data_IF_717986812694
#
_entry.id   IF_717986812694
#
_cell.length_a   1.000
_cell.length_b   1.000
_cell.length_c   1.000
_cell.angle_alpha   90.00
_cell.angle_beta   90.00
_cell.angle_gamma   90.00
#
_symmetry.space_group_name_H-M   'P 1'
#
loop_
_entity.id
_entity.type
_entity.pdbx_description
1 polymer ?
#
# COMPACT_ATOMS: atom_id res chain seq x y z
N UNK A 1 -42.34 20.53 -24.31
CA UNK A 1 -41.42 20.12 -24.10
C UNK A 1 -41.58 18.93 -23.37
N UNK A 2 -41.85 17.69 -24.68
CA UNK A 2 -42.22 16.59 -24.30
C UNK A 2 -40.90 15.71 -23.36
N UNK A 3 -41.63 15.20 -21.92
CA UNK A 3 -41.07 14.32 -21.71
C UNK A 3 -40.68 13.34 -21.80
N UNK A 4 -39.30 12.63 -21.54
CA UNK A 4 -38.57 11.65 -22.26
C UNK A 4 -39.28 10.36 -21.66
N UNK A 5 -40.33 9.53 -22.56
CA UNK A 5 -40.79 8.31 -22.20
C UNK A 5 -40.70 7.60 -20.92
N UNK A 6 -39.12 7.37 -20.43
CA UNK A 6 -38.58 6.76 -19.40
C UNK A 6 -38.68 7.32 -18.66
N UNK A 7 -39.12 8.48 -18.34
CA UNK A 7 -38.83 9.72 -17.28
C UNK A 7 -40.86 9.79 -16.82
N UNK A 8 -41.60 9.49 -17.87
CA UNK A 8 -42.54 10.02 -17.03
C UNK A 8 -43.20 8.72 -16.12
N UNK A 9 -42.77 7.18 -15.94
CA UNK A 9 -43.31 6.38 -15.27
C UNK A 9 -42.66 6.69 -13.49
N UNK A 10 -43.64 6.50 -12.55
CA UNK A 10 -43.11 6.60 -11.46
C UNK A 10 -41.35 6.25 -10.93
N UNK A 11 -40.63 6.59 -10.09
CA UNK A 11 -39.43 6.24 -9.90
C UNK A 11 -39.24 4.56 -9.50
N UNK A 12 -40.24 3.67 -8.80
CA UNK A 12 -40.26 2.64 -8.33
C UNK A 12 -40.22 1.84 -9.67
N UNK A 13 -41.07 2.39 -10.93
CA UNK A 13 -41.30 1.40 -12.17
C UNK A 13 -39.54 1.66 -12.82
N UNK A 14 -39.22 2.61 -12.93
CA UNK A 14 -37.89 3.11 -13.74
C UNK A 14 -36.73 2.24 -12.78
N UNK A 15 -36.79 2.41 -11.33
CA UNK A 15 -35.92 1.36 -10.84
C UNK A 15 -35.93 -0.32 -11.17
N UNK A 16 -37.32 -0.64 -11.09
CA UNK A 16 -37.54 -2.04 -12.00
C UNK A 16 -36.95 -1.87 -13.52
N UNK A 17 -37.10 -1.20 -13.94
CA UNK A 17 -36.67 -1.20 -15.48
C UNK A 17 -35.16 -1.19 -15.23
N UNK A 18 -34.50 -0.62 -14.45
CA UNK A 18 -33.02 -0.42 -14.64
C UNK A 18 -32.69 -1.60 -13.59
N UNK A 19 -32.90 -2.14 -12.94
CA UNK A 19 -32.52 -3.45 -12.02
C UNK A 19 -32.66 -4.42 -13.76
N UNK A 20 -33.66 -4.62 -14.27
CA UNK A 20 -33.61 -5.39 -15.16
C UNK A 20 -32.47 -5.05 -16.74
N UNK A 21 -31.93 -4.15 -16.61
CA UNK A 21 -31.13 -3.45 -17.53
C UNK A 21 -29.78 -3.78 -16.62
N UNK A 22 -29.74 -3.58 -15.41
CA UNK A 22 -28.82 -3.92 -14.83
C UNK A 22 -28.36 -4.90 -14.49
N UNK A 23 -29.09 -6.29 -14.00
CA UNK A 23 -28.60 -7.51 -14.01
C UNK A 23 -27.52 -7.80 -14.50
N UNK A 24 -25.90 -7.74 -14.14
CA UNK A 24 -25.09 -8.34 -14.71
C UNK A 24 -24.74 -9.65 -13.57
N UNK A 25 -24.10 -10.91 -14.22
CA UNK A 25 -23.24 -11.45 -12.99
C UNK A 25 -21.73 -10.65 -12.50
N UNK A 26 -22.16 -9.84 -12.97
CA UNK A 26 -20.82 -8.67 -12.22
C UNK A 26 -20.16 -8.41 -13.06
N UNK A 27 -19.42 -7.07 -12.15
CA UNK A 27 -18.47 -6.06 -13.29
C UNK A 27 -17.30 -6.29 -13.01
N UNK A 28 -16.15 -6.15 -13.93
CA UNK A 28 -15.05 -6.39 -13.88
C UNK A 28 -14.23 -4.39 -14.38
N UNK A 29 -13.74 -4.03 -13.78
CA UNK A 29 -13.19 -2.85 -13.98
C UNK A 29 -11.98 -3.13 -14.15
N UNK A 30 -11.16 -2.16 -15.22
CA UNK A 30 -10.18 -2.48 -15.75
C UNK A 30 -9.11 -1.22 -15.26
N UNK A 31 -7.80 -1.37 -15.33
CA UNK A 31 -7.07 -0.22 -14.46
C UNK A 31 -7.51 0.98 -15.32
N UNK A 32 -7.45 0.98 -16.69
CA UNK A 32 -7.76 2.49 -17.33
C UNK A 32 -9.04 2.56 -17.12
N UNK A 33 -9.15 3.75 -16.17
CA UNK A 33 -10.31 4.28 -15.70
C UNK A 33 -11.58 4.48 -16.75
N UNK A 34 -12.68 4.17 -16.32
CA UNK A 34 -13.84 4.71 -17.51
C UNK A 34 -14.34 3.43 -18.25
N UNK A 35 -13.93 2.23 -17.96
CA UNK A 35 -14.43 1.77 -18.88
C UNK A 35 -14.55 0.10 -18.01
N UNK A 36 -15.65 -0.26 -17.68
CA UNK A 36 -16.41 -1.24 -17.02
C UNK A 36 -17.37 -2.46 -17.99
N UNK A 37 -17.02 -3.76 -17.68
CA UNK A 37 -16.92 -5.10 -18.91
C UNK A 37 -17.74 -5.63 -17.83
N UNK A 38 -18.56 -6.55 -18.21
CA UNK A 38 -19.18 -7.52 -17.75
C UNK A 38 -18.26 -8.44 -17.37
N UNK A 39 -18.32 -9.30 -16.31
CA UNK A 39 -18.02 -10.64 -16.39
C UNK A 39 -17.52 -11.95 -17.30
N UNK A 40 -18.56 -11.75 -18.49
CA UNK A 40 -18.84 -12.59 -19.64
C UNK A 40 -17.56 -11.57 -20.94
N UNK A 41 -17.29 -10.77 -20.61
CA UNK A 41 -16.47 -9.88 -21.90
C UNK A 41 -17.19 -8.86 -22.33
N UNK A 42 -18.87 -9.26 -22.41
CA UNK A 42 -19.70 -8.06 -22.99
C UNK A 42 -19.66 -6.60 -22.73
N UNK A 43 -19.81 -5.79 -23.55
CA UNK A 43 -20.00 -4.49 -23.09
C UNK A 43 -20.83 -3.39 -22.23
N UNK A 44 -20.90 -3.40 -21.19
CA UNK A 44 -22.19 -2.82 -20.28
C UNK A 44 -23.05 -2.40 -21.60
N UNK A 45 -23.84 -2.43 -21.09
CA UNK A 45 -25.04 -1.50 -22.31
C UNK A 45 -25.15 -0.16 -21.54
N UNK A 46 -24.17 1.01 -21.90
CA UNK A 46 -23.81 1.96 -21.01
C UNK A 46 -25.02 3.21 -21.90
N UNK A 47 -25.17 2.08 -23.23
CA UNK A 47 -26.35 3.62 -23.64
C UNK A 47 -27.45 3.98 -22.80
N UNK A 48 -28.19 3.61 -22.08
CA UNK A 48 -28.93 4.38 -20.98
C UNK A 48 -28.36 5.63 -20.42
N UNK A 49 -26.91 5.46 -19.98
CA UNK A 49 -26.16 6.83 -19.24
C UNK A 49 -26.04 8.01 -20.62
N UNK A 50 -26.20 7.63 -21.81
CA UNK A 50 -25.98 8.79 -22.77
C UNK A 50 -27.21 9.55 -22.98
N UNK A 51 -28.23 9.09 -22.25
CA UNK A 51 -29.41 9.68 -22.45
C UNK A 51 -29.68 10.79 -21.85
N UNK A 52 -29.84 11.16 -20.91
CA UNK A 52 -29.46 12.16 -20.09
C UNK A 52 -29.03 12.26 -18.38
N UNK A 53 -28.61 13.66 -18.07
CA UNK A 53 -27.79 13.38 -16.56
C UNK A 53 -28.90 12.66 -15.64
N UNK A 54 -29.52 12.50 -15.56
CA UNK A 54 -31.01 11.72 -14.23
C UNK A 54 -30.92 10.38 -14.98
N UNK A 55 -31.35 10.12 -16.14
CA UNK A 55 -30.70 8.57 -16.40
C UNK A 55 -29.88 7.84 -16.08
N UNK A 56 -28.56 8.74 -16.19
CA UNK A 56 -27.53 8.36 -15.89
C UNK A 56 -27.24 7.87 -14.82
N UNK A 57 -27.62 9.37 -13.75
CA UNK A 57 -27.15 8.98 -12.57
C UNK A 57 -28.56 7.73 -11.59
N UNK A 58 -29.32 7.78 -12.32
CA UNK A 58 -30.74 6.70 -11.75
C UNK A 58 -30.14 5.29 -12.21
N UNK A 59 -29.64 5.23 -13.60
CA UNK A 59 -28.66 3.67 -14.03
C UNK A 59 -28.11 3.38 -13.25
N UNK A 60 -27.26 4.13 -12.51
CA UNK A 60 -25.71 3.79 -12.13
C UNK A 60 -25.65 3.77 -10.32
N UNK A 61 -26.60 4.08 -9.73
CA UNK A 61 -26.96 3.58 -9.00
C UNK A 61 -27.58 2.14 -8.83
N UNK A 62 -28.47 1.47 -9.64
CA UNK A 62 -29.23 0.48 -10.13
C UNK A 62 -27.72 -0.67 -10.70
N UNK A 63 -26.72 -0.17 -10.96
CA UNK A 63 -25.49 -0.90 -11.69
C UNK A 63 -24.19 -0.78 -10.42
N UNK A 64 -24.71 -0.39 -9.37
CA UNK A 64 -23.80 -0.70 -8.35
C UNK A 64 -24.39 -1.53 -7.36
N UNK A 65 -25.51 -1.37 -7.53
CA UNK A 65 -26.57 -1.74 -6.47
C UNK A 65 -26.70 -3.22 -6.62
N UNK A 66 -26.55 -3.62 -7.46
CA UNK A 66 -26.99 -4.98 -8.31
C UNK A 66 -25.82 -5.90 -8.68
N UNK A 67 -24.84 -5.13 -8.68
CA UNK A 67 -23.49 -6.38 -9.00
C UNK A 67 -22.55 -5.99 -8.44
N UNK A 68 -21.83 -7.34 -8.24
CA UNK A 68 -20.46 -7.23 -7.69
C UNK A 68 -19.28 -6.05 -8.53
N UNK A 69 -18.64 -5.66 -7.75
CA UNK A 69 -17.84 -4.52 -8.63
C UNK A 69 -16.19 -5.37 -8.33
N UNK A 70 -15.89 -6.33 -9.46
CA UNK A 70 -14.21 -6.83 -9.22
C UNK A 70 -13.17 -6.32 -9.93
N UNK A 71 -12.17 -6.40 -8.88
CA UNK A 71 -11.03 -5.96 -9.11
C UNK A 71 -9.59 -6.74 -9.40
N UNK A 72 -9.10 -6.52 -10.29
CA UNK A 72 -7.77 -7.47 -10.12
C UNK A 72 -6.49 -6.74 -10.26
N UNK A 73 -5.37 -7.40 -9.69
CA UNK A 73 -3.88 -7.06 -9.85
C UNK A 73 -3.82 -6.50 -10.99
N UNK A 74 -3.39 -5.23 -11.40
CA UNK A 74 -2.79 -4.86 -12.87
C UNK A 74 -1.42 -4.14 -12.73
N UNK A 75 -1.52 -4.83 -14.41
CA UNK A 75 -0.01 -4.30 -14.65
C UNK A 75 0.14 -3.18 -15.84
N UNK A 76 0.45 -2.27 -15.53
CA UNK A 76 0.90 -1.16 -16.70
C UNK A 76 2.31 -0.67 -16.99
N UNK A 77 2.58 -1.44 -18.54
CA UNK A 77 4.11 -0.69 -18.80
C UNK A 77 4.09 0.81 -18.27
N UNK A 78 3.53 1.44 -18.55
CA UNK A 78 3.68 3.40 -18.44
C UNK A 78 3.95 3.01 -17.26
N UNK A 79 3.87 2.84 -16.70
CA UNK A 79 3.76 2.66 -14.32
C UNK A 79 4.76 1.73 -14.31
N UNK A 80 5.34 0.81 -14.62
CA UNK A 80 6.30 -0.55 -13.99
C UNK A 80 7.13 0.01 -13.38
N UNK A 81 8.15 1.15 -13.91
CA UNK A 81 9.06 2.04 -13.48
C UNK A 81 9.00 2.74 -12.12
N UNK A 82 7.81 3.51 -12.50
CA UNK A 82 7.47 4.54 -11.12
C UNK A 82 7.13 3.36 -9.99
N UNK A 83 6.15 2.25 -10.18
CA UNK A 83 5.93 1.90 -8.91
C UNK A 83 7.04 0.97 -8.49
N UNK A 84 8.24 0.30 -9.24
CA UNK A 84 9.20 -0.64 -8.86
C UNK A 84 10.13 0.68 -7.95
N UNK A 85 10.73 1.99 -8.71
CA UNK A 85 10.85 2.85 -8.13
C UNK A 85 10.37 2.96 -6.90
N UNK A 86 9.19 3.66 -6.74
CA UNK A 86 8.60 3.94 -5.30
C UNK A 86 8.54 2.60 -4.27
N UNK A 87 8.53 1.41 -4.81
CA UNK A 87 8.44 0.41 -4.03
C UNK A 87 9.99 0.23 -2.86
N UNK A 88 11.07 0.54 -4.11
CA UNK A 88 12.22 -0.21 -3.80
C UNK A 88 12.64 1.44 -2.10
N UNK A 89 12.79 2.86 -3.11
CA UNK A 89 12.40 3.98 -2.28
C UNK A 89 11.93 3.70 -0.60
N UNK A 90 10.75 3.11 -0.58
CA UNK A 90 9.73 3.33 0.19
C UNK A 90 10.23 1.99 1.04
N UNK A 91 10.53 0.53 0.72
CA UNK A 91 11.37 -0.23 1.90
C UNK A 91 12.35 0.26 2.30
N UNK A 92 13.95 1.01 1.66
CA UNK A 92 14.83 1.45 1.95
C UNK A 92 14.67 2.83 3.09
N UNK A 93 13.61 3.31 2.79
CA UNK A 93 13.25 4.56 3.70
C UNK A 93 13.01 3.71 5.25
N UNK A 94 11.54 3.25 4.98
CA UNK A 94 10.76 2.45 6.03
C UNK A 94 12.65 1.17 6.72
N UNK A 95 13.31 0.71 6.34
CA UNK A 95 14.46 0.16 6.66
C UNK A 95 15.08 1.70 8.24
N UNK A 96 15.26 2.63 6.76
CA UNK A 96 16.17 4.01 7.96
C UNK A 96 15.44 4.39 9.18
N UNK A 97 13.44 4.28 8.70
CA UNK A 97 12.84 4.93 9.81
C UNK A 97 13.09 3.98 11.27
N UNK A 98 13.28 2.77 10.41
CA UNK A 98 13.24 1.89 11.49
C UNK A 98 14.59 1.63 12.83
N UNK A 99 15.61 1.88 11.73
CA UNK A 99 16.96 1.62 12.07
C UNK A 99 16.91 3.48 13.09
N UNK A 100 16.42 4.57 12.93
CA UNK A 100 16.12 5.59 13.80
C UNK A 100 15.07 5.21 14.96
N UNK A 101 14.35 4.67 14.72
CA UNK A 101 13.87 4.16 15.56
C UNK A 101 13.93 3.43 16.90
N UNK A 102 14.82 2.46 16.53
CA UNK A 102 15.69 1.23 17.11
C UNK A 102 16.86 2.40 18.14
N UNK A 103 17.32 3.12 17.52
CA UNK A 103 18.73 3.96 18.32
C UNK A 103 17.97 5.00 19.22
N UNK A 104 17.15 5.36 18.59
CA UNK A 104 16.18 6.72 19.28
C UNK A 104 15.19 5.72 20.15
N UNK A 105 14.81 4.66 20.28
CA UNK A 105 14.35 3.94 21.83
C UNK A 105 14.64 4.64 22.89
N UNK A 106 16.18 4.55 23.20
CA UNK A 106 16.90 5.15 24.40
C UNK A 106 16.38 6.31 24.70
N UNK A 107 15.86 7.41 24.05
CA UNK A 107 15.41 8.40 24.40
C UNK A 107 14.05 8.61 24.69
N UNK A 108 13.13 7.56 24.91
CA UNK A 108 11.61 7.51 25.43
C UNK A 108 11.93 7.85 26.62
N UNK A 109 10.66 8.73 26.76
CA UNK A 109 10.41 9.14 28.20
C UNK A 109 9.08 8.33 28.86
N UNK A 110 9.12 8.04 30.18
CA UNK A 110 7.74 7.89 30.84
C UNK A 110 6.52 8.08 30.23
N UNK A 111 6.61 9.34 29.62
CA UNK A 111 5.33 9.88 29.01
C UNK A 111 4.76 9.44 27.75
N UNK A 112 5.76 9.25 26.85
CA UNK A 112 5.99 8.12 25.58
C UNK A 112 5.89 7.45 25.76
N UNK A 113 6.44 6.39 26.52
CA UNK A 113 6.33 4.86 26.65
C UNK A 113 4.86 4.72 27.22
N UNK A 114 3.89 5.47 28.42
CA UNK A 114 2.73 5.62 28.48
C UNK A 114 1.82 5.83 27.47
N UNK A 115 2.24 6.60 26.40
CA UNK A 115 0.96 7.10 25.64
C UNK A 115 1.43 5.74 24.33
N UNK A 116 2.85 5.14 23.99
CA UNK A 116 2.87 4.14 23.01
C UNK A 116 2.15 2.96 23.88
N UNK A 117 2.44 2.50 25.47
CA UNK A 117 1.60 1.63 25.94
C UNK A 117 0.15 1.26 25.84
N UNK A 118 -0.54 2.80 25.39
CA UNK A 118 -1.95 3.02 25.28
C UNK A 118 -2.29 2.96 24.01
N UNK A 119 -1.72 2.75 23.07
CA UNK A 119 -1.80 2.18 21.76
C UNK A 119 -1.23 0.77 20.65
N UNK A 120 -0.26 0.92 21.77
CA UNK A 120 0.29 -0.64 21.04
C UNK A 120 0.67 -1.53 22.09
N UNK A 121 0.33 -1.63 23.14
CA UNK A 121 0.04 -2.79 23.96
C UNK A 121 1.39 -4.03 23.87
N UNK A 122 1.18 -4.46 23.14
CA UNK A 122 2.14 -5.90 22.39
C UNK A 122 3.37 -5.23 22.37
N UNK A 123 3.25 -4.33 22.23
CA UNK A 123 5.02 -4.00 21.78
C UNK A 123 5.84 -2.76 23.07
N UNK A 124 4.78 -2.96 23.93
CA UNK A 124 5.48 -1.91 25.20
C UNK A 124 6.90 -2.12 25.86
N UNK A 125 6.84 -3.63 25.37
CA UNK A 125 8.45 -4.50 26.27
C UNK A 125 9.71 -4.04 25.30
N UNK A 126 9.53 -3.91 24.10
CA UNK A 126 10.36 -3.32 23.07
C UNK A 126 10.22 -1.81 24.00
N UNK A 127 11.17 -0.82 24.38
CA UNK A 127 11.04 0.14 25.20
C UNK A 127 11.42 0.15 26.54
N UNK A 128 11.02 -1.03 26.95
CA UNK A 128 11.09 -0.96 28.53
C UNK A 128 12.50 -2.42 29.10
N UNK A 129 12.67 -2.69 27.82
CA UNK A 129 14.16 -3.99 28.13
C UNK A 129 15.54 -3.24 27.93
N UNK A 130 16.00 -3.40 29.28
CA UNK A 130 16.92 -2.70 29.23
C UNK A 130 18.09 -2.73 28.48
N UNK A 131 19.05 -2.06 28.10
CA UNK A 131 20.31 -1.64 27.33
C UNK A 131 21.38 -2.66 27.26
N UNK A 132 21.34 -3.74 27.73
CA UNK A 132 21.98 -4.76 27.67
C UNK A 132 22.38 -5.69 27.04
N UNK A 133 21.18 -6.23 26.13
CA UNK A 133 21.25 -7.34 25.26
C UNK A 133 21.72 -6.71 23.67
N UNK A 134 22.53 -6.69 23.17
CA UNK A 134 23.87 -6.47 22.01
C UNK A 134 22.11 -6.14 21.07
N UNK A 135 22.69 -5.08 19.99
CA UNK A 135 22.39 -4.82 18.31
C UNK A 135 21.19 -5.71 17.88
N UNK A 136 20.69 -6.33 18.37
CA UNK A 136 19.88 -7.75 17.45
C UNK A 136 19.55 -6.53 16.34
N UNK A 137 19.71 -6.44 14.99
CA UNK A 137 18.72 -5.97 14.38
C UNK A 137 18.09 -6.34 14.35
N UNK A 138 16.89 -5.62 13.81
CA UNK A 138 15.29 -5.88 14.07
C UNK A 138 14.95 -6.26 12.35
N UNK A 139 16.03 -6.65 11.47
CA UNK A 139 15.94 -7.62 10.66
C UNK A 139 15.86 -8.71 10.56
N UNK A 140 16.12 -9.53 11.62
CA UNK A 140 16.03 -10.93 11.72
C UNK A 140 14.82 -11.89 12.34
N UNK A 141 13.96 -11.26 11.14
CA UNK A 141 12.44 -12.33 10.97
C UNK A 141 11.66 -12.70 12.07
N UNK A 142 11.35 -12.11 12.85
CA UNK A 142 10.13 -12.23 14.54
C UNK A 142 9.37 -11.17 13.92
N UNK A 143 8.45 -11.16 13.73
CA UNK A 143 7.40 -10.21 14.30
C UNK A 143 6.79 -10.33 15.01
N UNK A 144 7.34 -9.86 16.10
CA UNK A 144 6.77 -10.09 17.78
C UNK A 144 5.19 -10.11 17.66
N UNK A 145 4.97 -11.24 17.23
CA UNK A 145 3.40 -11.81 17.16
C UNK A 145 2.00 -11.11 17.19
N UNK A 146 3.33 -9.90 16.16
CA UNK A 146 2.37 -8.59 15.49
C UNK A 146 2.28 -8.38 13.88
N UNK A 147 1.51 -8.55 12.97
CA UNK A 147 1.70 -8.34 11.91
C UNK A 147 2.86 -7.26 11.47
N UNK A 148 3.38 -7.44 10.11
CA UNK A 148 4.84 -6.55 10.18
C UNK A 148 3.92 -5.23 9.57
N UNK A 149 2.78 -4.87 8.83
CA UNK A 149 2.00 -3.45 8.78
C UNK A 149 2.00 -2.74 10.44
N UNK A 150 1.49 -3.48 11.61
CA UNK A 150 1.59 -3.03 13.11
C UNK A 150 2.28 -2.39 13.80
N UNK A 151 3.36 -3.41 13.01
CA UNK A 151 5.04 -2.95 13.50
C UNK A 151 5.49 -1.65 12.72
N UNK A 152 5.46 -1.55 11.79
CA UNK A 152 5.59 0.03 11.40
C UNK A 152 5.32 0.75 11.58
N UNK A 153 3.79 0.68 11.79
CA UNK A 153 2.65 1.49 12.35
C UNK A 153 3.94 1.86 13.39
N UNK A 154 3.43 1.00 14.84
CA UNK A 154 4.67 1.38 15.91
C UNK A 154 5.77 1.87 16.05
N UNK A 155 6.33 2.01 14.67
CA UNK A 155 7.91 2.33 14.89
C UNK A 155 7.84 4.11 14.13
N UNK A 156 6.66 4.04 13.45
CA UNK A 156 6.30 5.97 13.32
C UNK A 156 5.95 6.67 14.50
N UNK A 157 5.15 5.76 15.16
CA UNK A 157 4.22 6.68 16.02
C UNK A 157 5.02 6.62 16.76
N UNK A 158 6.39 6.12 17.12
CA UNK A 158 7.12 6.45 18.45
C UNK A 158 8.52 7.32 17.94
N UNK A 159 8.85 7.52 16.50
CA UNK A 159 9.65 8.55 15.95
C UNK A 159 9.02 9.71 15.77
N UNK A 160 7.34 9.49 15.49
CA UNK A 160 6.67 10.81 15.39
C UNK A 160 6.37 11.59 17.27
N UNK A 161 6.57 10.94 18.10
CA UNK A 161 6.27 11.43 19.51
C UNK A 161 7.77 11.67 20.00
N UNK A 162 8.89 10.67 19.50
CA UNK A 162 10.28 11.29 19.93
C UNK A 162 10.50 12.77 19.40
N UNK A 163 10.11 13.17 17.96
CA UNK A 163 10.39 14.26 17.13
C UNK A 163 9.45 15.62 17.53
N UNK A 164 9.17 15.42 19.14
CA UNK A 164 8.27 16.70 19.48
C UNK A 164 9.21 16.79 20.70
N UNK A 165 9.85 15.60 21.67
CA UNK A 165 10.87 16.37 22.27
C UNK A 165 11.98 17.39 21.96
N UNK A 166 11.93 18.47 23.45
CA UNK A 166 12.87 19.08 22.97
C UNK A 166 14.42 18.49 22.76
N UNK A 167 14.74 18.96 22.00
CA UNK A 167 16.49 18.91 22.03
C UNK A 167 16.65 17.73 20.94
N UNK A 168 15.39 17.09 20.85
CA UNK A 168 15.69 15.60 19.86
C UNK A 168 16.67 15.42 18.96
N UNK A 169 16.83 16.60 17.97
CA UNK A 169 17.78 16.44 17.15
C UNK A 169 19.38 16.18 17.57
N UNK A 170 19.35 17.10 18.53
CA UNK A 170 20.97 16.85 19.18
C UNK A 170 21.59 15.61 19.55
N UNK A 171 19.75 15.27 20.25
CA UNK A 171 19.84 13.77 21.25
C UNK A 171 20.56 12.88 20.07
N UNK A 172 19.52 12.68 19.25
CA UNK A 172 19.82 11.48 18.02
C UNK A 172 20.85 11.38 17.04
N UNK A 173 21.28 12.85 16.83
CA UNK A 173 23.24 13.00 16.04
C UNK A 173 24.12 11.86 16.88
N UNK A 174 24.59 12.73 18.64
CA UNK A 174 24.81 12.33 19.09
C UNK A 174 24.47 10.44 19.19
N UNK A 175 23.83 10.18 19.34
CA UNK A 175 23.41 8.37 19.22
C UNK A 175 24.09 7.84 17.81
N UNK A 176 23.77 8.54 17.23
CA UNK A 176 23.99 8.42 15.36
C UNK A 176 26.31 8.36 15.14
N UNK A 177 26.63 9.50 15.63
CA UNK A 177 27.67 9.67 15.52
C UNK A 177 28.79 8.49 16.34
N UNK A 178 28.00 7.47 17.09
CA UNK A 178 28.56 6.04 17.49
C UNK A 178 28.52 4.97 16.76
N UNK A 179 27.18 5.32 15.56
CA UNK A 179 27.07 4.34 14.89
C UNK A 179 28.13 4.23 13.26
N UNK A 180 28.02 3.22 12.85
CA UNK A 180 28.56 2.98 11.99
C UNK A 180 27.71 3.73 10.56
N UNK A 181 28.53 3.94 9.18
CA UNK A 181 28.19 4.67 8.68
C UNK A 181 28.19 3.98 7.13
N UNK A 182 26.79 2.60 7.43
CA UNK A 182 26.32 2.39 6.47
C UNK A 182 25.24 3.13 5.47
N UNK A 183 25.29 2.31 4.45
CA UNK A 183 24.19 3.33 3.31
C UNK A 183 22.94 3.37 3.97
N UNK A 184 22.12 2.23 4.81
CA UNK A 184 21.05 2.29 5.88
C UNK A 184 21.17 3.05 6.45
N UNK A 185 22.52 3.69 7.17
CA UNK A 185 22.64 4.82 7.92
C UNK A 185 21.52 6.05 8.05
N UNK A 186 20.66 6.13 8.85
CA UNK A 186 19.90 7.61 9.13
C UNK A 186 20.75 8.55 8.91
N UNK A 187 22.60 8.91 8.83
CA UNK A 187 23.15 9.85 9.56
C UNK A 187 22.76 10.94 8.53
N UNK A 188 23.08 10.90 7.09
CA UNK A 188 22.54 11.73 6.04
C UNK A 188 21.46 12.32 5.90
N UNK A 189 20.49 11.70 6.85
CA UNK A 189 18.67 11.69 7.09
C UNK A 189 18.61 13.48 8.08
N UNK A 190 19.78 12.86 9.42
CA UNK A 190 20.05 13.79 10.47
C UNK A 190 20.79 15.20 9.71
N UNK A 191 21.82 15.13 8.88
CA UNK A 191 22.56 16.07 8.62
C UNK A 191 21.85 17.20 7.78
N UNK A 192 21.12 16.56 7.12
CA UNK A 192 19.99 17.49 6.11
C UNK A 192 19.09 17.84 7.07
N UNK A 193 19.18 17.73 7.62
CA UNK A 193 17.21 18.14 8.89
C UNK A 193 16.03 17.45 8.31
N UNK A 194 16.06 16.53 7.61
CA UNK A 194 15.51 16.08 6.77
C UNK A 194 14.23 15.15 7.48
N UNK A 195 14.53 14.41 8.70
CA UNK A 195 13.62 13.71 9.68
C UNK A 195 12.49 14.26 9.39
N UNK A 196 12.19 15.04 10.48
CA UNK A 196 10.41 15.39 10.52
C UNK A 196 10.16 15.75 9.02
N UNK A 197 10.17 15.92 7.65
CA UNK A 197 9.82 15.93 6.54
C UNK A 197 9.22 14.70 6.16
N UNK A 198 10.06 13.79 6.61
CA UNK A 198 10.06 12.07 6.11
C UNK A 198 9.09 11.26 6.60
N UNK A 199 8.80 11.78 8.31
CA UNK A 199 8.26 11.11 9.12
C UNK A 199 6.78 11.58 8.99
N UNK A 200 6.65 12.83 8.55
CA UNK A 200 5.34 13.96 8.45
C UNK A 200 4.75 13.19 6.76
N UNK A 201 5.73 12.81 5.73
CA UNK A 201 5.49 12.21 4.76
C UNK A 201 4.50 10.59 4.77
N UNK A 202 2.91 11.00 4.79
CA UNK A 202 2.20 9.98 4.60
C UNK A 202 2.04 9.17 3.61
N UNK A 203 2.83 7.90 3.98
CA UNK A 203 3.24 7.23 2.58
C UNK A 203 2.14 5.74 2.86
N UNK A 204 1.07 5.54 2.40
CA UNK A 204 0.00 4.67 2.50
C UNK A 204 0.31 3.40 1.88
N UNK A 205 0.71 2.16 2.06
CA UNK A 205 1.45 1.09 1.39
C UNK A 205 0.77 0.94 0.20
N UNK A 206 -0.70 1.46 0.55
CA UNK A 206 -1.74 0.96 -1.11
C UNK A 206 -1.96 2.73 -1.98
N UNK A 207 -1.10 3.16 -1.86
CA UNK A 207 -0.87 4.16 -2.63
C UNK A 207 -0.43 4.20 -3.88
N UNK A 208 -1.36 4.63 -5.10
CA UNK A 208 -0.62 4.40 -6.44
C UNK A 208 0.29 5.16 -6.62
N UNK A 209 1.68 5.02 -6.81
CA UNK A 209 2.37 6.29 -6.81
C UNK A 209 2.48 7.24 -8.31
N UNK A 210 3.19 8.32 -8.49
CA UNK A 210 3.48 9.16 -9.15
C UNK A 210 4.71 9.65 -9.42
N UNK A 211 5.07 9.92 -10.43
CA UNK A 211 6.48 10.23 -10.73
C UNK A 211 6.54 11.54 -9.83
N UNK A 212 6.12 12.16 -9.68
CA UNK A 212 6.07 13.42 -8.30
C UNK A 212 6.76 12.91 -7.02
N UNK A 213 5.60 11.74 -6.63
CA UNK A 213 6.02 10.85 -5.53
C UNK A 213 7.34 10.18 -5.41
N UNK A 214 7.75 10.02 -6.59
CA UNK A 214 9.56 9.27 -6.64
C UNK A 214 10.06 10.27 -6.42
N UNK A 215 10.03 11.65 -7.10
CA UNK A 215 10.85 12.77 -7.04
C UNK A 215 11.33 12.98 -5.56
N UNK A 216 10.17 12.84 -5.12
CA UNK A 216 9.69 13.70 -3.35
C UNK A 216 10.87 12.55 -2.75
N UNK A 217 10.72 11.76 -2.58
CA UNK A 217 11.07 9.62 -2.44
C UNK A 217 12.61 10.18 -2.65
N UNK A 218 13.00 10.36 -3.70
CA UNK A 218 14.48 9.90 -3.86
C UNK A 218 15.29 11.71 -3.30
N UNK A 219 14.41 12.83 -3.49
CA UNK A 219 15.00 13.97 -2.59
C UNK A 219 14.67 13.43 -1.23
N UNK A 220 14.02 13.11 -0.19
CA UNK A 220 14.05 13.11 0.88
C UNK A 220 14.76 12.20 1.47
N UNK A 221 14.79 10.40 0.31
CA UNK A 221 15.87 9.58 1.37
C UNK A 221 17.32 9.68 1.78
N UNK A 222 17.73 10.98 0.71
CA UNK A 222 19.46 11.47 0.92
C UNK A 222 19.95 10.01 0.37
N UNK A 223 19.24 9.44 -0.57
CA UNK A 223 19.91 8.18 -0.94
C UNK A 223 20.56 8.44 -2.67
N UNK A 224 21.86 8.87 -2.76
CA UNK A 224 22.67 8.50 -4.12
C UNK A 224 21.59 8.08 -5.18
N UNK A 225 21.40 8.49 -6.02
CA UNK A 225 20.27 7.37 -7.07
C UNK A 225 20.74 5.99 -6.99
N UNK A 226 19.95 5.37 -6.18
CA UNK A 226 19.88 4.26 -5.57
C UNK A 226 20.07 3.12 -6.94
N UNK A 227 18.61 3.97 -8.05
CA UNK A 227 18.99 3.36 -9.25
C UNK A 227 20.16 2.64 -10.04
N UNK A 228 21.37 3.82 -9.89
CA UNK A 228 22.38 3.52 -10.62
C UNK A 228 23.85 1.97 -9.72
N UNK A 229 23.13 2.51 -8.38
CA UNK A 229 24.15 1.41 -7.49
C UNK A 229 23.39 -0.04 -7.67
N UNK A 230 21.89 -0.42 -7.49
CA UNK A 230 21.87 -1.59 -7.64
C UNK A 230 21.12 -1.75 -9.33
N UNK A 231 21.79 -1.21 -10.38
CA UNK A 231 21.03 -1.20 -11.61
C UNK A 231 19.51 -1.51 -12.06
N UNK A 232 18.68 -0.91 -11.10
CA UNK A 232 17.49 -0.42 -11.40
C UNK A 232 17.64 0.60 -12.37
N UNK A 233 18.00 0.58 -13.14
CA UNK A 233 18.22 1.94 -14.41
C UNK A 233 16.75 1.51 -15.00
N UNK A 234 16.43 2.48 -16.42
CA UNK A 234 15.24 1.98 -16.69
C UNK A 234 15.59 0.94 -17.67
N UNK A 235 16.83 -0.14 -17.77
CA UNK A 235 17.06 -1.06 -18.67
C UNK A 235 16.52 -2.38 -17.73
N UNK A 236 16.09 -2.25 -16.28
CA UNK A 236 16.11 -3.14 -15.35
C UNK A 236 14.53 -3.21 -15.72
N UNK A 237 13.88 -2.48 -15.16
CA UNK A 237 12.20 -2.44 -15.43
C UNK A 237 11.80 -2.74 -16.86
N UNK A 238 12.74 -2.73 -17.95
CA UNK A 238 12.42 -3.06 -19.38
C UNK A 238 12.89 -4.77 -18.99
N UNK A 239 13.76 -5.16 -18.30
CA UNK A 239 14.50 -6.52 -18.48
C UNK A 239 13.69 -7.27 -18.17
N UNK A 240 12.09 -7.08 -17.90
CA UNK A 240 10.99 -8.01 -17.51
C UNK A 240 10.38 -7.78 -16.32
N UNK A 241 10.75 -6.92 -15.30
CA UNK A 241 10.27 -7.04 -13.69
C UNK A 241 9.02 -6.60 -14.16
N UNK A 242 7.57 -7.22 -14.11
CA UNK A 242 6.55 -6.94 -13.89
C UNK A 242 6.19 -6.45 -12.73
N UNK A 243 6.24 -5.04 -12.40
CA UNK A 243 5.30 -4.16 -10.79
C UNK A 243 4.15 -4.35 -11.04
N UNK A 244 3.28 -4.83 -10.10
CA UNK A 244 1.76 -4.72 -10.42
C UNK A 244 1.19 -4.02 -8.91
N UNK A 245 0.28 -3.25 -9.40
CA UNK A 245 -1.21 -2.90 -8.65
C UNK A 245 -1.59 -3.64 -8.07
N UNK A 246 -1.73 -3.68 -6.88
CA UNK A 246 -2.87 -4.56 -5.98
C UNK A 246 -4.07 -4.67 -6.57
N UNK A 247 -4.95 -5.29 -6.40
CA UNK A 247 -6.66 -4.79 -6.35
C UNK A 247 -7.42 -3.85 -5.61
N UNK A 248 -6.89 -3.67 -4.52
CA UNK A 248 -7.11 -3.36 -3.26
C UNK A 248 -7.01 -1.77 -3.49
N UNK A 249 -5.77 -2.00 -4.10
CA UNK A 249 -5.12 -0.32 -4.45
C UNK A 249 -6.18 0.52 -5.68
N UNK A 250 -6.48 -0.04 -6.49
CA UNK A 250 -7.36 -0.10 -7.47
C UNK A 250 -8.43 0.01 -7.26
N UNK A 251 -9.29 -0.87 -6.23
CA UNK A 251 -10.48 -0.23 -5.76
C UNK A 251 -10.45 0.84 -4.63
N UNK A 252 -9.47 1.15 -4.34
CA UNK A 252 -9.89 2.15 -2.79
C UNK A 252 -9.54 3.54 -4.18
N UNK A 253 -8.90 3.08 -5.34
CA UNK A 253 -8.76 4.94 -5.88
C UNK A 253 -9.89 4.74 -7.24
N UNK A 254 -10.78 3.72 -7.13
CA UNK A 254 -12.12 4.09 -7.99
C UNK A 254 -13.09 4.21 -6.84
N UNK A 255 -13.12 3.51 -5.81
CA UNK A 255 -14.03 4.27 -4.86
C UNK A 255 -13.95 5.97 -4.33
N UNK A 256 -12.45 6.14 -4.25
CA UNK A 256 -12.50 7.62 -3.78
C UNK A 256 -12.89 9.06 -5.03
N UNK A 257 -12.43 8.43 -6.04
CA UNK A 257 -13.24 9.37 -7.22
C UNK A 257 -14.88 9.42 -7.25
N UNK A 258 -15.34 8.33 -7.23
CA UNK A 258 -16.86 8.35 -6.74
C UNK A 258 -17.37 9.46 -5.37
N UNK A 259 -18.40 9.89 -5.78
CA UNK A 259 -19.27 10.54 -5.32
C UNK A 259 -19.76 9.69 -4.08
N UNK A 260 -19.71 10.60 -2.63
CA UNK A 260 -20.08 9.78 -1.39
C UNK A 260 -21.95 9.01 -1.53
N UNK A 261 -22.59 10.16 -1.93
CA UNK A 261 -23.83 9.38 -2.73
C UNK A 261 -23.80 7.95 -3.18
N UNK A 262 -22.95 8.04 -4.45
CA UNK A 262 -22.67 7.21 -5.55
C UNK A 262 -22.35 5.63 -4.36
N UNK A 263 -21.17 5.75 -3.86
CA UNK A 263 -20.88 5.10 -2.81
C UNK A 263 -21.92 4.26 -2.12
N UNK A 264 -22.48 4.59 -1.38
CA UNK A 264 -23.68 4.12 -0.90
C UNK A 264 -25.11 3.01 -1.38
N UNK A 265 -24.20 2.80 -3.04
CA UNK A 265 -25.16 1.84 -3.05
C UNK A 265 -23.95 0.98 -3.95
N UNK A 266 -23.06 0.63 -3.48
CA UNK A 266 -21.89 -0.21 -3.57
C UNK A 266 -22.70 -1.18 -2.71
N UNK A 267 -22.75 -2.41 -2.78
CA UNK A 267 -23.32 -3.77 -2.02
C UNK A 267 -21.98 -4.66 -2.29
N UNK A 268 -21.40 -4.87 -3.02
CA UNK A 268 -20.27 -5.89 -3.06
C UNK A 268 -18.75 -5.52 -4.05
N UNK A 269 -18.00 -5.87 -3.57
CA UNK A 269 -16.52 -5.76 -3.77
C UNK A 269 -15.44 -6.73 -3.41
N UNK A 270 -15.14 -7.49 -4.78
CA UNK A 270 -14.52 -8.43 -5.05
C UNK A 270 -13.11 -8.23 -4.86
N UNK A 271 -11.98 -8.45 -4.77
CA UNK A 271 -11.14 -8.43 -4.73
C UNK A 271 -10.15 -9.64 -5.11
N UNK A 272 -9.51 -9.74 -6.21
CA UNK A 272 -8.59 -10.20 -6.88
C UNK A 272 -7.36 -10.50 -7.00
N UNK A 273 -6.41 -10.83 -5.87
CA UNK A 273 -5.05 -10.95 -5.52
C UNK A 273 -4.60 -12.14 -6.26
N UNK A 274 -4.72 -12.50 -7.31
CA UNK A 274 -3.81 -13.78 -7.78
C UNK A 274 -2.35 -13.54 -8.12
N UNK A 275 -1.68 -12.29 -8.00
CA UNK A 275 -0.67 -12.26 -8.56
C UNK A 275 -0.26 -11.10 -7.60
N UNK A 276 1.25 -11.35 -7.52
CA UNK A 276 2.26 -10.37 -6.16
C UNK A 276 2.16 -9.41 -6.91
N UNK A 277 1.74 -8.11 -6.17
CA UNK A 277 2.13 -6.60 -6.12
C UNK A 277 2.81 -5.83 -5.29
N UNK A 278 3.38 -4.85 -5.58
CA UNK A 278 3.79 -4.11 -4.98
C UNK A 278 3.27 -3.55 -3.87
N UNK A 279 4.55 -2.92 -2.97
CA UNK A 279 4.05 -2.28 -1.68
C UNK A 279 3.46 -2.60 -0.78
N UNK A 280 3.69 -4.08 -0.61
CA UNK A 280 3.12 -4.70 0.87
C UNK A 280 2.15 -5.44 0.96
N UNK A 281 0.89 -5.66 -0.38
CA UNK A 281 -0.36 -6.12 -0.62
C UNK A 281 -0.77 -6.96 0.82
N UNK A 282 -0.42 -7.55 1.80
CA UNK A 282 -0.71 -7.95 3.17
C UNK A 282 -1.66 -6.66 3.77
N UNK A 283 -1.59 -5.53 3.78
CA UNK A 283 -1.93 -4.59 4.27
C UNK A 283 -2.83 -3.51 3.22
N UNK A 284 -3.25 -4.03 1.93
CA UNK A 284 -3.91 -3.24 0.92
C UNK A 284 -4.90 -2.56 1.54
N UNK A 285 -5.61 -4.09 1.79
CA UNK A 285 -7.41 -3.92 2.10
C UNK A 285 -7.90 -2.86 3.05
N UNK A 286 -6.48 -2.42 4.29
CA UNK A 286 -7.17 -1.28 5.08
C UNK A 286 -7.33 0.07 3.91
N UNK A 287 -6.92 0.30 2.96
CA UNK A 287 -7.34 1.46 2.37
C UNK A 287 -9.11 1.55 1.92
N UNK A 288 -9.82 0.18 2.29
CA UNK A 288 -11.04 0.30 2.36
C UNK A 288 -11.90 0.46 3.15
N UNK A 289 -11.12 0.26 4.25
CA UNK A 289 -11.71 0.50 5.93
C UNK A 289 -12.62 1.88 5.28
N UNK A 290 -12.54 3.29 5.70
CA UNK A 290 -13.15 4.25 5.56
C UNK A 290 -14.37 4.13 4.29
N UNK A 291 -14.38 3.70 3.55
CA UNK A 291 -15.67 2.94 2.31
C UNK A 291 -16.13 2.35 2.89
N UNK A 292 -15.91 1.02 3.82
CA UNK A 292 -16.68 0.21 4.88
C UNK A 292 -17.44 1.05 5.60
N UNK A 293 -17.09 2.09 6.45
CA UNK A 293 -17.16 2.81 7.59
C UNK A 293 -18.45 3.96 7.75
N UNK A 294 -18.03 4.67 6.09
CA UNK A 294 -19.36 5.08 5.23
C UNK A 294 -20.54 4.79 4.56
N UNK A 295 -20.08 3.30 4.14
CA UNK A 295 -21.61 2.15 3.97
C UNK A 295 -21.39 0.33 4.64
N UNK A 296 -22.14 0.94 5.48
CA UNK A 296 -22.18 -0.36 6.27
C UNK A 296 -22.89 -1.51 5.70
N UNK A 297 -23.58 -1.27 4.61
CA UNK A 297 -24.04 -2.91 3.46
C UNK A 297 -22.86 -2.62 2.44
N UNK A 298 -21.51 -2.38 2.59
CA UNK A 298 -20.71 -2.83 1.81
C UNK A 298 -20.18 -3.88 2.26
N UNK A 299 -19.80 -4.84 1.35
CA UNK A 299 -19.17 -5.90 1.57
C UNK A 299 -18.23 -6.17 0.84
N UNK A 300 -16.92 -6.47 1.38
CA UNK A 300 -15.29 -6.56 0.85
C UNK A 300 -14.47 -8.06 0.53
N UNK A 301 -15.16 -8.64 -0.16
CA UNK A 301 -14.50 -10.18 -0.37
C UNK A 301 -13.31 -10.05 -0.88
N UNK A 302 -12.03 -10.59 -0.50
CA UNK A 302 -10.65 -10.67 -1.10
C UNK A 302 -10.14 -11.86 -1.25
N UNK A 303 -9.82 -12.36 -2.26
CA UNK A 303 -9.54 -13.39 -2.85
C UNK A 303 -8.03 -13.42 -2.87
N UNK A 304 -7.06 -13.96 -2.41
CA UNK A 304 -5.97 -14.52 -2.66
C UNK A 304 -5.35 -16.03 -2.82
N UNK A 305 -4.43 -15.87 -4.00
CA UNK A 305 -3.90 -16.64 -4.64
C UNK A 305 -2.40 -17.43 -3.71
N UNK A 306 -2.48 -17.80 -2.24
CA UNK A 306 -1.24 -18.62 -1.69
C UNK A 306 0.20 -18.77 -2.32
N UNK A 307 0.02 -19.86 -3.46
CA UNK A 307 0.77 -19.52 -4.68
C UNK A 307 1.68 -19.12 -5.63
N UNK A 308 0.66 -17.72 -5.86
CA UNK A 308 1.52 -17.23 -6.74
C UNK A 308 1.64 -15.27 -5.99
N UNK A 309 0.69 -15.53 -4.68
CA UNK A 309 1.30 -14.03 -3.84
C UNK A 309 2.37 -14.55 -3.09
N UNK A 310 2.67 -15.51 -2.53
CA UNK A 310 3.10 -15.75 -1.00
C UNK A 310 3.65 -17.72 -1.05
N UNK A 311 4.21 -17.24 -2.09
CA UNK A 311 5.83 -18.48 -2.20
C UNK A 311 7.17 -17.62 -1.15
N UNK A 312 7.42 -18.36 0.50
CA UNK A 312 7.87 -17.66 1.29
C UNK A 312 9.18 -18.50 0.53
N UNK A 313 9.95 -17.27 0.36
CA UNK A 313 11.50 -17.50 -0.18
C UNK A 313 12.38 -16.75 0.99
N UNK A 314 12.16 -17.56 2.12
CA UNK A 314 12.93 -17.57 3.22
C UNK A 314 13.27 -16.02 3.80
N UNK A 315 12.93 -15.05 3.53
CA UNK A 315 12.85 -13.92 3.86
C UNK A 315 12.15 -13.11 3.55
N UNK A 316 11.82 -12.02 4.80
CA UNK A 316 10.26 -11.25 4.78
C UNK A 316 10.84 -9.72 3.72
N UNK A 317 10.92 -10.00 2.84
CA UNK A 317 10.87 -8.85 1.78
C UNK A 317 10.21 -9.71 0.62
N UNK A 318 8.94 -9.31 0.31
CA UNK A 318 8.74 -9.91 -0.98
C UNK A 318 9.10 -8.82 -2.32
N UNK A 319 10.34 -8.59 -2.45
CA UNK A 319 11.24 -8.36 -3.56
C UNK A 319 10.68 -9.16 -4.74
N UNK A 320 9.98 -8.55 -6.19
CA UNK A 320 10.42 -9.08 -7.47
C UNK A 320 11.17 -10.38 -7.29
N UNK A 321 10.98 -11.68 -7.81
CA UNK A 321 11.87 -12.92 -8.11
C UNK A 321 13.91 -12.12 -8.46
N UNK A 322 13.71 -11.12 -8.71
CA UNK A 322 15.09 -10.72 -9.10
C UNK A 322 15.96 -9.59 -7.99
N UNK A 323 15.26 -9.04 -7.43
CA UNK A 323 15.72 -8.10 -5.95
C UNK A 323 15.55 -8.94 -4.88
N UNK A 324 15.21 -10.19 -5.06
CA UNK A 324 15.60 -10.99 -3.61
C UNK A 324 17.30 -11.16 -3.99
N UNK A 325 17.70 -11.29 -5.07
CA UNK A 325 19.60 -11.42 -5.38
C UNK A 325 20.02 -10.10 -4.57
N UNK A 326 19.62 -9.34 -4.09
CA UNK A 326 19.75 -8.02 -3.77
C UNK A 326 20.01 -8.24 -2.33
N UNK A 327 18.55 -8.49 -2.04
CA UNK A 327 18.75 -8.74 -0.55
C UNK A 327 19.79 -9.75 -0.23
N UNK A 328 19.91 -10.87 -0.84
CA UNK A 328 21.12 -11.79 -1.05
C UNK A 328 22.55 -11.10 -0.82
N UNK A 329 22.75 -10.37 -1.49
CA UNK A 329 23.75 -9.62 -1.31
C UNK A 329 24.02 -8.54 0.00
N UNK A 330 22.45 -8.18 0.36
CA UNK A 330 22.50 -7.43 1.91
C UNK A 330 23.03 -8.43 2.83
N UNK A 331 23.04 -10.05 2.38
CA UNK A 331 22.94 -10.64 3.59
C UNK A 331 24.11 -11.62 3.66
N UNK A 332 25.70 -10.68 4.11
CA UNK A 332 26.87 -10.84 3.84
C UNK A 332 26.24 -12.88 4.08
N UNK A 333 27.09 -13.94 3.64
CA UNK A 333 27.55 -15.03 3.46
C UNK A 333 26.89 -16.06 4.67
N UNK A 334 26.04 -16.95 4.27
CA UNK A 334 25.62 -17.68 4.70
C UNK A 334 25.36 -18.88 3.56
N UNK A 335 25.71 -19.32 2.48
CA UNK A 335 25.08 -20.29 1.32
C UNK A 335 24.57 -21.61 2.55
N UNK A 336 23.72 -21.87 2.15
CA UNK A 336 22.77 -23.25 2.30
C UNK A 336 22.84 -23.56 0.90
N UNK A 337 24.04 -24.21 0.23
CA UNK A 337 23.39 -25.34 -0.91
C UNK A 337 22.44 -26.48 -0.57
N UNK A 338 21.32 -26.50 -1.18
CA UNK A 338 20.67 -27.63 -1.24
C UNK A 338 20.71 -28.46 -2.68
N UNK A 339 21.14 -29.00 -2.72
CA UNK A 339 21.73 -30.20 -3.61
C UNK A 339 20.42 -31.24 -3.82
N UNK A 340 20.29 -31.36 -4.73
CA UNK A 340 18.91 -32.06 -5.18
C UNK A 340 19.84 -33.38 -5.70
N UNK A 341 19.55 -34.57 -5.09
CA UNK A 341 19.84 -35.33 -5.98
C UNK A 341 18.72 -36.34 -6.87
N UNK A 342 18.92 -36.56 -8.24
CA UNK A 342 18.11 -37.05 -9.15
C UNK A 342 17.22 -38.03 -8.84
#
# INVERSE_FOLDING_TARGET
MSSFPLLQPPRELRDAIYDSYADYDGIWLTYKPGRFVSIDGTSLGLSLMLICKQVADEFQEALFRCNTIHFRTAYSKDLNSTIGKFDVLTILLNEKIRTLANMARTLATPEIIAKVAKRYPALCHLLREEQDSVRIPLSAGGEWGVATSIFHEFERYLMELLSHEPDFENRICKIIEKGGTDILSPRKLVEQNKMIEILAMRRYPWHIPTESDVNLLTEASVIPPIVAWFGLDETWFESGAQCRLSAASLAARFLDRLPSKTRRYIREVALHEDLQSSGRPGCHARALIPFCVENRKMRVERRVSLWRTDVPTGSGVSLPVRLSSVATLMQGQSGIRMKWKS
#
